data_IF_762167885196
#
_entry.id   IF_762167885196
#
_cell.length_a   1.000
_cell.length_b   1.000
_cell.length_c   1.000
_cell.angle_alpha   90.00
_cell.angle_beta   90.00
_cell.angle_gamma   90.00
#
_symmetry.space_group_name_H-M   'P 1'
#
loop_
_entity.id
_entity.type
_entity.pdbx_description
1 polymer ?
#
# COMPACT_ATOMS: atom_id res chain seq x y z
N UNK A 1 18.12 -24.37 -18.67
CA UNK A 1 18.87 -23.76 -17.89
C UNK A 1 18.19 -22.26 -18.09
N UNK A 2 17.80 -21.98 -17.05
CA UNK A 2 16.99 -20.84 -16.08
C UNK A 2 18.11 -19.77 -16.47
N UNK A 3 18.06 -18.72 -17.45
CA UNK A 3 18.92 -17.50 -17.15
C UNK A 3 19.40 -16.97 -16.02
N UNK A 4 20.95 -16.79 -15.11
CA UNK A 4 20.37 -16.35 -14.31
C UNK A 4 20.49 -14.37 -14.70
N UNK A 5 20.56 -14.27 -16.23
CA UNK A 5 20.25 -12.35 -16.57
C UNK A 5 18.66 -12.31 -16.61
N UNK A 6 18.13 -13.32 -17.25
CA UNK A 6 16.35 -12.85 -17.17
C UNK A 6 15.97 -12.99 -15.47
N UNK A 7 16.13 -13.88 -14.49
CA UNK A 7 15.71 -13.59 -13.24
C UNK A 7 16.07 -12.61 -13.02
N UNK A 8 17.38 -12.06 -12.98
CA UNK A 8 18.01 -10.21 -13.03
C UNK A 8 17.35 -9.79 -12.95
N UNK A 9 17.20 -9.56 -14.76
CA UNK A 9 15.77 -8.79 -15.17
C UNK A 9 14.67 -8.26 -14.90
N UNK A 10 13.83 -9.66 -14.72
CA UNK A 10 12.72 -9.98 -13.84
C UNK A 10 12.22 -8.86 -12.09
N UNK A 11 13.27 -9.47 -11.45
CA UNK A 11 13.63 -9.50 -10.26
C UNK A 11 13.67 -7.65 -10.04
N UNK A 12 14.59 -6.88 -11.57
CA UNK A 12 14.64 -4.93 -11.20
C UNK A 12 13.53 -4.98 -11.96
N UNK A 13 13.11 -5.14 -12.82
CA UNK A 13 11.33 -4.75 -12.79
C UNK A 13 10.44 -4.93 -11.90
N UNK A 14 9.95 -5.87 -10.85
CA UNK A 14 9.37 -6.26 -9.88
C UNK A 14 9.76 -4.40 -9.02
N UNK A 15 11.25 -4.58 -8.73
CA UNK A 15 11.05 -3.53 -8.05
C UNK A 15 11.07 -2.34 -8.30
N UNK A 16 11.68 -1.85 -9.50
CA UNK A 16 10.88 -0.61 -10.25
C UNK A 16 9.53 -0.40 -10.31
N UNK A 17 8.86 -1.60 -11.13
CA UNK A 17 7.43 -1.36 -10.83
C UNK A 17 6.96 -0.86 -9.09
N UNK A 18 7.00 -1.74 -8.44
CA UNK A 18 6.85 -1.42 -6.86
C UNK A 18 7.24 -0.06 -6.48
N UNK A 19 8.56 0.46 -6.54
CA UNK A 19 9.07 1.47 -6.34
C UNK A 19 8.04 2.95 -7.20
N UNK A 20 7.93 2.90 -8.28
CA UNK A 20 6.78 3.89 -8.89
C UNK A 20 5.29 3.51 -7.98
N UNK A 21 4.60 2.48 -8.11
CA UNK A 21 3.33 2.01 -7.58
C UNK A 21 3.25 1.88 -5.73
N UNK A 22 4.59 1.80 -5.33
CA UNK A 22 4.33 2.01 -3.65
C UNK A 22 3.43 3.32 -2.98
N UNK A 23 2.37 2.94 -2.00
CA UNK A 23 1.42 3.75 -1.96
C UNK A 23 2.01 4.74 -0.73
N UNK A 24 2.72 4.04 0.08
CA UNK A 24 3.74 4.54 1.32
C UNK A 24 4.34 6.18 0.61
N UNK A 25 4.74 5.63 -0.09
CA UNK A 25 6.04 7.41 -1.08
C UNK A 25 4.29 8.41 -1.30
N UNK A 26 3.24 8.42 -1.30
CA UNK A 26 2.13 9.33 -1.77
C UNK A 26 1.48 9.39 -0.61
N UNK A 27 1.97 8.70 0.49
CA UNK A 27 0.63 8.81 1.73
C UNK A 27 0.89 8.95 2.90
N UNK A 28 2.14 8.90 3.07
CA UNK A 28 3.50 9.10 4.35
C UNK A 28 4.92 9.95 4.43
N UNK A 29 5.03 10.36 5.40
CA UNK A 29 5.93 11.05 5.62
C UNK A 29 7.36 10.10 5.60
N UNK A 30 7.89 9.26 4.48
CA UNK A 30 8.51 7.75 4.21
C UNK A 30 10.31 8.46 5.35
N UNK A 31 10.58 8.10 6.51
CA UNK A 31 11.66 7.90 6.99
C UNK A 31 12.84 6.54 6.99
N UNK A 32 13.89 6.83 6.74
CA UNK A 32 15.40 5.62 6.86
C UNK A 32 15.19 5.01 7.91
N UNK A 33 15.01 3.70 8.28
CA UNK A 33 15.49 3.34 9.46
C UNK A 33 16.55 3.77 10.08
N UNK A 34 17.50 4.13 11.46
CA UNK A 34 18.55 4.04 11.99
C UNK A 34 18.76 3.48 13.43
N UNK A 35 19.62 3.25 14.13
CA UNK A 35 19.53 2.33 15.25
C UNK A 35 18.44 3.07 16.82
N UNK A 36 18.49 4.79 16.33
CA UNK A 36 17.70 4.71 18.03
C UNK A 36 16.05 4.50 17.86
N UNK A 37 15.78 3.79 16.46
CA UNK A 37 14.15 3.47 16.37
C UNK A 37 14.33 1.80 16.42
N UNK A 38 15.68 1.02 17.21
CA UNK A 38 15.56 0.20 17.60
C UNK A 38 14.01 -0.59 18.54
N UNK A 39 14.12 0.07 19.08
CA UNK A 39 12.54 -0.29 20.38
C UNK A 39 11.37 0.21 19.61
N UNK A 40 11.42 0.31 18.08
CA UNK A 40 9.91 0.07 17.25
C UNK A 40 9.32 -0.95 17.03
N UNK A 41 8.22 -1.29 16.79
CA UNK A 41 7.71 -2.10 16.33
C UNK A 41 7.43 -2.56 14.85
N UNK A 42 8.22 -3.44 14.49
CA UNK A 42 8.52 -3.37 12.99
C UNK A 42 7.22 -4.52 12.30
N UNK A 43 6.47 -4.75 10.91
CA UNK A 43 6.14 -5.40 10.10
C UNK A 43 6.35 -5.68 9.27
N UNK A 44 6.62 -6.88 8.62
CA UNK A 44 7.02 -7.53 7.50
C UNK A 44 5.89 -7.34 6.86
N UNK A 45 5.95 -6.49 5.42
CA UNK A 45 4.69 -6.65 4.31
C UNK A 45 5.52 -7.45 3.20
N UNK A 46 4.78 -9.07 3.10
CA UNK A 46 5.35 -8.93 1.85
C UNK A 46 4.58 -10.70 1.06
N UNK A 47 4.79 -10.88 -0.31
CA UNK A 47 3.80 -11.99 -1.06
C UNK A 47 4.71 -13.22 -1.35
N UNK A 48 4.10 -14.35 -0.93
CA UNK A 48 5.17 -15.42 -1.60
C UNK A 48 4.16 -16.24 -2.45
N UNK A 49 4.81 -16.12 -3.56
CA UNK A 49 3.82 -16.36 -4.50
C UNK A 49 5.19 -17.86 -5.62
N UNK A 50 4.59 -19.21 -5.92
CA UNK A 50 5.00 -20.01 -6.53
C UNK A 50 5.07 -19.78 -8.08
N UNK A 51 6.21 -19.72 -8.75
CA UNK A 51 6.73 -19.09 -9.80
C UNK A 51 7.09 -20.32 -11.04
N UNK A 52 6.82 -21.69 -11.54
CA UNK A 52 7.11 -22.48 -12.17
C UNK A 52 8.31 -21.74 -13.21
N UNK A 53 9.32 -23.12 -13.50
CA UNK A 53 11.07 -22.10 -13.91
C UNK A 53 10.53 -22.08 -15.65
N UNK A 54 9.43 -23.15 -15.86
CA UNK A 54 8.80 -22.58 -17.50
C UNK A 54 8.55 -21.78 -17.97
N UNK A 55 7.99 -20.79 -17.23
CA UNK A 55 8.06 -19.39 -17.18
C UNK A 55 8.66 -18.45 -17.56
N UNK A 56 9.98 -18.82 -17.37
CA UNK A 56 11.06 -17.80 -17.49
C UNK A 56 11.44 -18.08 -19.18
N UNK A 57 11.40 -19.97 -19.91
CA UNK A 57 11.45 -20.48 -20.68
C UNK A 57 10.63 -20.39 -22.07
N UNK A 58 9.25 -19.65 -21.83
CA UNK A 58 8.50 -19.11 -22.11
C UNK A 58 7.98 -17.89 -23.07
N UNK A 59 8.11 -17.93 -24.63
CA UNK A 59 8.48 -16.78 -24.74
C UNK A 59 6.95 -16.33 -25.52
N UNK A 60 6.13 -16.91 -25.10
CA UNK A 60 4.38 -16.05 -24.90
C UNK A 60 3.38 -15.50 -23.82
N UNK A 61 4.70 -15.41 -22.92
CA UNK A 61 4.16 -14.37 -21.52
C UNK A 61 5.43 -13.00 -21.54
N UNK A 62 4.88 -11.77 -21.36
CA UNK A 62 5.97 -10.74 -21.62
C UNK A 62 6.18 -10.57 -19.58
N UNK A 63 7.29 -10.74 -19.32
CA UNK A 63 7.77 -10.65 -17.83
C UNK A 63 7.75 -9.49 -17.55
N UNK A 64 7.58 -8.70 -18.11
CA UNK A 64 6.96 -7.28 -17.77
C UNK A 64 5.57 -7.09 -16.81
N UNK A 65 4.55 -7.69 -17.91
CA UNK A 65 3.42 -7.74 -17.59
C UNK A 65 3.39 -8.35 -16.22
N UNK A 66 3.89 -9.61 -16.04
CA UNK A 66 3.76 -10.32 -14.94
C UNK A 66 4.50 -9.94 -13.31
N UNK A 67 5.93 -9.25 -13.49
CA UNK A 67 6.41 -8.06 -13.09
C UNK A 67 5.48 -6.99 -12.47
N UNK A 68 4.98 -6.53 -13.02
CA UNK A 68 4.32 -5.25 -12.76
C UNK A 68 2.97 -6.03 -11.94
N UNK A 69 2.20 -7.15 -12.22
CA UNK A 69 1.35 -7.96 -11.44
C UNK A 69 1.84 -8.00 -10.08
N UNK A 70 2.68 -8.69 -10.06
CA UNK A 70 3.38 -8.75 -8.35
C UNK A 70 4.20 -7.25 -7.46
N UNK A 71 4.20 -6.41 -8.49
CA UNK A 71 4.35 -5.62 -7.48
C UNK A 71 3.21 -4.89 -7.11
N UNK A 72 1.98 -4.98 -8.08
CA UNK A 72 0.66 -4.57 -7.52
C UNK A 72 -0.17 -5.24 -6.58
N UNK A 73 0.79 -6.49 -6.47
CA UNK A 73 -0.27 -7.19 -5.38
C UNK A 73 0.04 -6.94 -3.93
N UNK A 74 1.77 -6.36 -3.87
CA UNK A 74 2.38 -6.21 -2.86
C UNK A 74 1.78 -4.89 -2.30
N UNK A 75 1.76 -3.81 -3.28
CA UNK A 75 1.07 -2.24 -3.05
C UNK A 75 -0.45 -2.56 -2.62
N UNK A 76 -1.11 -3.39 -3.01
CA UNK A 76 -2.68 -4.03 -2.28
C UNK A 76 -2.68 -3.99 -0.62
N UNK A 77 -1.67 -5.05 -0.58
CA UNK A 77 -1.42 -5.60 0.61
C UNK A 77 -0.76 -4.47 1.56
N UNK A 78 -0.05 -3.57 1.04
CA UNK A 78 0.46 -2.52 1.84
C UNK A 78 -0.50 -1.29 2.06
N UNK A 79 -1.35 -1.12 1.20
CA UNK A 79 -2.80 -0.32 1.44
C UNK A 79 -3.49 -0.58 2.58
N UNK A 80 -3.83 -2.30 2.27
CA UNK A 80 -4.89 -2.79 3.14
C UNK A 80 -3.90 -2.45 4.40
N UNK A 81 -2.90 -2.99 4.08
CA UNK A 81 -2.31 -2.84 6.27
C UNK A 81 -2.40 -1.37 6.47
N UNK A 82 -2.05 -0.58 5.79
CA UNK A 82 -2.30 0.73 6.56
C UNK A 82 -3.68 1.23 6.81
N UNK A 83 -4.44 0.98 5.73
CA UNK A 83 -5.82 1.65 6.26
C UNK A 83 -6.84 0.92 7.39
N UNK A 84 -6.05 -0.86 7.71
CA UNK A 84 -5.93 -1.81 8.53
C UNK A 84 -5.71 -0.60 10.22
N UNK A 85 -4.41 -0.52 10.09
CA UNK A 85 -4.30 0.24 11.02
C UNK A 85 -4.63 1.69 11.56
N UNK A 86 -4.94 2.35 9.78
CA UNK A 86 -5.82 3.67 10.33
C UNK A 86 -7.54 3.45 11.24
N UNK A 87 -8.01 2.38 11.10
CA UNK A 87 -8.92 2.47 11.38
C UNK A 87 -8.78 1.68 12.70
N UNK A 88 -7.81 0.68 13.11
CA UNK A 88 -7.38 0.34 14.80
C UNK A 88 -7.29 1.77 15.34
N UNK A 89 -6.77 2.41 15.32
CA UNK A 89 -6.14 3.65 15.89
C UNK A 89 -7.64 4.85 16.27
N UNK A 90 -8.36 4.44 14.99
CA UNK A 90 -9.23 5.45 15.24
C UNK A 90 -10.39 4.69 16.60
N UNK A 91 -10.40 3.25 16.53
CA UNK A 91 -11.26 2.50 17.43
C UNK A 91 -10.29 3.08 18.73
N UNK A 92 -9.20 3.06 19.29
CA UNK A 92 -8.20 2.99 20.35
C UNK A 92 -8.42 4.58 20.33
N UNK A 93 -9.13 5.66 20.00
CA UNK A 93 -9.47 7.16 19.98
C UNK A 93 -8.24 8.31 19.85
N UNK A 94 -7.94 7.45 18.95
CA UNK A 94 -6.41 8.28 18.94
C UNK A 94 -6.12 9.40 17.62
N UNK A 95 -7.13 8.91 16.72
CA UNK A 95 -7.73 9.69 15.60
C UNK A 95 -9.22 10.10 15.46
N UNK A 96 -9.86 11.09 14.85
CA UNK A 96 -11.06 11.21 15.12
C UNK A 96 -12.05 10.30 14.28
N UNK A 97 -12.97 9.68 14.63
CA UNK A 97 -13.41 8.57 14.43
C UNK A 97 -15.56 9.60 14.05
N UNK A 98 -15.89 9.43 12.99
CA UNK A 98 -17.18 10.11 12.62
C UNK A 98 -18.26 9.21 11.66
N UNK A 99 -19.26 8.82 12.92
CA UNK A 99 -20.43 8.24 12.17
C UNK A 99 -21.37 9.52 11.71
N UNK A 100 -21.52 9.08 10.33
CA UNK A 100 -22.50 9.35 9.69
C UNK A 100 -24.00 8.51 9.72
N UNK A 101 -24.99 9.62 9.84
CA UNK A 101 -26.54 8.76 9.86
C UNK A 101 -26.75 8.43 8.05
N UNK A 102 -26.25 8.98 7.02
CA UNK A 102 -26.62 8.93 5.56
C UNK A 102 -25.37 9.68 4.98
N UNK A 103 -25.76 8.74 3.94
CA UNK A 103 -24.22 9.06 2.66
C UNK A 103 -24.03 10.42 2.25
N UNK A 104 -23.66 11.45 2.14
CA UNK A 104 -23.46 12.89 2.03
C UNK A 104 -22.39 13.06 1.88
N UNK A 105 -21.98 13.56 0.50
CA UNK A 105 -20.92 14.56 0.21
C UNK A 105 -20.52 15.99 1.03
N UNK A 106 -21.79 16.66 1.35
CA UNK A 106 -21.50 17.57 2.21
C UNK A 106 -21.49 17.37 3.78
N UNK A 107 -21.84 16.01 4.02
CA UNK A 107 -21.55 15.56 5.55
C UNK A 107 -20.13 15.10 5.32
N UNK A 108 -19.78 14.65 4.26
CA UNK A 108 -18.14 13.49 4.74
C UNK A 108 -17.13 15.12 4.08
N UNK A 109 -17.59 15.91 3.32
CA UNK A 109 -16.42 17.17 3.13
C UNK A 109 -16.91 17.96 4.53
N UNK A 110 -17.77 18.49 5.26
CA UNK A 110 -17.79 19.08 6.24
C UNK A 110 -16.83 17.76 7.82
N UNK A 111 -16.72 16.84 7.57
CA UNK A 111 -16.05 15.97 8.44
C UNK A 111 -14.88 15.86 8.27
N UNK A 112 -14.40 15.52 7.24
CA UNK A 112 -13.11 15.92 6.51
C UNK A 112 -12.31 17.16 7.25
N UNK A 113 -13.07 18.12 6.96
CA UNK A 113 -12.77 19.71 6.91
C UNK A 113 -12.40 19.90 8.43
N UNK A 114 -13.10 19.24 9.23
CA UNK A 114 -13.04 19.90 10.63
C UNK A 114 -12.07 19.02 11.39
N UNK A 115 -11.97 17.91 11.15
CA UNK A 115 -10.63 16.84 11.27
C UNK A 115 -9.86 17.04 11.18
N UNK A 116 -9.24 17.31 9.77
CA UNK A 116 -8.18 17.19 9.10
C UNK A 116 -7.81 18.51 8.62
N UNK A 117 -6.69 19.16 8.78
CA UNK A 117 -5.94 20.08 8.54
C UNK A 117 -5.36 20.37 6.86
N UNK A 118 -4.94 19.34 6.35
CA UNK A 118 -4.63 19.51 5.45
C UNK A 118 -4.42 18.34 4.41
N UNK A 119 -5.97 17.49 4.25
CA UNK A 119 -6.31 16.62 3.35
C UNK A 119 -5.73 16.45 2.17
N UNK A 120 -4.99 15.39 2.04
CA UNK A 120 -4.41 15.20 0.81
C UNK A 120 -5.06 13.78 -0.19
N UNK A 121 -5.39 12.55 0.48
CA UNK A 121 -5.80 11.65 -0.32
C UNK A 121 -6.89 11.05 0.79
N UNK A 122 -7.89 10.34 0.16
CA UNK A 122 -9.18 10.09 0.57
C UNK A 122 -9.25 8.62 -0.17
N UNK A 123 -9.69 7.41 1.04
CA UNK A 123 -9.67 6.10 0.34
C UNK A 123 -11.28 5.73 0.38
N UNK A 124 -11.82 5.31 -0.52
CA UNK A 124 -13.38 4.97 -0.24
C UNK A 124 -13.38 3.89 -0.81
N UNK A 125 -14.03 2.91 -0.10
CA UNK A 125 -14.47 1.20 -0.42
C UNK A 125 -15.19 1.25 -1.59
N UNK A 126 -14.73 0.34 -2.62
CA UNK A 126 -15.76 0.09 -3.57
C UNK A 126 -16.71 -0.61 -3.58
N UNK A 127 -18.42 -0.31 -3.09
CA UNK A 127 -19.11 -0.97 -3.04
C UNK A 127 -20.34 0.50 -4.08
N UNK A 128 -21.16 -0.33 -4.47
CA UNK A 128 -22.08 0.39 -5.13
C UNK A 128 -22.60 1.43 -4.45
N UNK A 129 -23.09 1.15 -3.61
CA UNK A 129 -23.46 3.27 -2.75
C UNK A 129 -22.55 4.39 -2.56
N UNK A 130 -21.09 3.78 -2.63
CA UNK A 130 -19.89 4.61 -2.37
C UNK A 130 -19.94 4.43 -3.71
N UNK A 131 -19.73 4.29 -4.83
CA UNK A 131 -20.06 4.44 -6.03
C UNK A 131 -20.65 5.30 -6.96
N UNK A 132 -22.07 4.99 -6.63
CA UNK A 132 -23.40 5.85 -6.81
C UNK A 132 -23.27 6.82 -6.25
N UNK A 133 -23.18 7.17 -5.23
CA UNK A 133 -23.35 8.36 -4.46
C UNK A 133 -21.84 9.48 -4.77
N UNK A 134 -20.89 9.07 -4.93
CA UNK A 134 -20.08 9.39 -5.80
C UNK A 134 -20.26 10.29 -7.31
N UNK A 135 -20.64 8.73 -8.01
CA UNK A 135 -21.06 9.36 -8.97
C UNK A 135 -22.13 9.93 -9.12
N UNK A 136 -23.47 10.08 -8.47
CA UNK A 136 -24.38 10.72 -8.67
C UNK A 136 -24.45 12.53 -8.28
N UNK A 137 -22.63 12.61 -8.09
CA UNK A 137 -22.24 13.85 -8.04
C UNK A 137 -21.15 14.66 -9.40
N UNK A 138 -21.29 13.64 -10.10
CA UNK A 138 -20.57 13.94 -11.62
C UNK A 138 -21.03 15.25 -12.25
N UNK A 139 -21.48 16.21 -11.42
CA UNK A 139 -21.70 17.83 -12.14
C UNK A 139 -20.20 18.46 -12.10
N UNK A 140 -19.88 18.62 -11.25
CA UNK A 140 -18.89 19.50 -11.12
C UNK A 140 -17.50 19.59 -9.96
N UNK A 141 -17.25 18.08 -9.69
CA UNK A 141 -15.87 18.18 -8.29
C UNK A 141 -14.99 17.30 -8.78
N UNK A 142 -14.98 16.57 -8.91
CA UNK A 142 -14.45 14.99 -9.82
C UNK A 142 -13.70 15.39 -10.91
N UNK A 143 -12.48 15.18 -11.10
CA UNK A 143 -11.53 15.92 -12.45
C UNK A 143 -10.27 14.42 -12.56
N UNK A 144 -9.84 14.12 -13.60
CA UNK A 144 -8.33 13.48 -13.50
C UNK A 144 -7.58 14.19 -14.25
N UNK A 145 -6.78 13.54 -13.24
CA UNK A 145 -5.19 14.16 -13.53
C UNK A 145 -4.45 13.01 -13.62
N UNK A 146 -4.00 12.94 -15.28
CA UNK A 146 -3.16 11.38 -15.63
C UNK A 146 -4.05 10.57 -15.41
N UNK A 147 -3.11 9.80 -14.57
CA UNK A 147 -4.41 8.05 -14.48
C UNK A 147 -4.76 8.35 -12.72
N UNK A 148 -5.09 9.29 -12.08
CA UNK A 148 -5.25 9.51 -10.98
C UNK A 148 -6.60 10.61 -10.86
N UNK A 149 -7.53 10.05 -10.38
CA UNK A 149 -8.97 10.83 -9.61
C UNK A 149 -8.68 11.53 -8.66
N UNK A 150 -9.37 12.82 -8.78
CA UNK A 150 -9.32 13.61 -7.76
C UNK A 150 -11.01 14.47 -7.57
N UNK A 151 -10.93 14.58 -5.98
CA UNK A 151 -11.84 15.58 -5.88
C UNK A 151 -12.16 16.78 -5.02
N UNK A 152 -12.41 17.85 -5.21
CA UNK A 152 -12.50 19.35 -4.51
C UNK A 152 -13.63 18.97 -3.20
N UNK A 153 -12.37 19.12 -2.19
CA UNK A 153 -13.39 19.74 -0.97
C UNK A 153 -12.98 20.67 -0.48
N UNK A 154 -13.77 21.89 -0.27
CA UNK A 154 -13.28 23.43 0.46
C UNK A 154 -11.93 24.07 -1.45
N UNK A 155 -10.96 24.74 -0.56
CA UNK A 155 -9.94 24.77 -1.12
C UNK A 155 -8.73 23.66 -1.68
N UNK A 156 -9.36 22.19 -0.81
CA UNK A 156 -8.16 21.12 -0.88
C UNK A 156 -8.89 20.03 -2.45
N UNK A 157 -7.71 19.77 -2.63
CA UNK A 157 -7.67 18.49 -4.12
C UNK A 157 -7.56 16.97 -3.09
N UNK A 158 -8.18 16.17 -3.08
CA UNK A 158 -8.08 15.06 -2.37
C UNK A 158 -7.66 13.88 -3.45
N UNK A 159 -6.99 13.52 -3.33
CA UNK A 159 -6.88 11.87 -4.30
C UNK A 159 -7.59 11.23 -4.13
N UNK A 160 -8.71 10.79 -4.75
CA UNK A 160 -9.13 9.14 -4.71
C UNK A 160 -8.66 8.19 -4.55
N UNK A 161 -8.45 7.33 -3.87
CA UNK A 161 -8.19 5.98 -3.91
C UNK A 161 -9.22 4.80 -3.37
N UNK A 162 -9.87 4.18 -4.55
CA UNK A 162 -10.98 3.02 -4.59
C UNK A 162 -10.25 1.51 -3.95
N UNK A 163 -10.80 1.17 -2.80
CA UNK A 163 -10.75 0.44 -1.70
C UNK A 163 -11.02 -1.09 -2.18
N UNK A 164 -10.61 -2.53 -2.69
CA UNK A 164 -11.45 -3.38 -2.93
C UNK A 164 -11.61 -4.06 -2.10
N UNK A 165 -10.96 -4.39 -0.97
CA UNK A 165 -10.70 -4.60 0.14
C UNK A 165 -12.17 -4.46 1.02
N UNK A 166 -13.10 -5.82 0.92
CA UNK A 166 -14.26 -5.67 1.27
C UNK A 166 -14.52 -5.72 2.70
N UNK A 167 -13.16 -6.16 3.89
CA UNK A 167 -13.38 -6.02 5.07
C UNK A 167 -13.19 -4.46 5.71
N UNK A 168 -12.81 -3.50 4.84
CA UNK A 168 -12.34 -1.78 5.11
C UNK A 168 -13.74 -1.63 4.39
N UNK A 169 -14.43 -1.16 5.41
CA UNK A 169 -16.12 -0.84 5.43
C UNK A 169 -16.02 0.68 5.46
N UNK A 170 -15.10 1.39 5.91
CA UNK A 170 -14.98 3.09 5.98
C UNK A 170 -14.43 3.88 5.01
N UNK A 171 -14.84 4.97 5.29
CA UNK A 171 -13.94 5.83 4.58
C UNK A 171 -12.55 6.34 5.22
N UNK A 172 -11.87 6.69 4.86
CA UNK A 172 -10.11 7.01 5.64
C UNK A 172 -9.80 8.59 4.67
N UNK A 173 -9.60 9.44 5.41
CA UNK A 173 -8.97 10.47 4.89
C UNK A 173 -8.18 10.92 5.62
N UNK A 174 -6.60 11.31 5.16
CA UNK A 174 -5.83 11.49 5.63
C UNK A 174 -4.74 12.75 4.68
N UNK A 175 -3.89 13.42 5.82
CA UNK A 175 -2.93 14.09 5.73
C UNK A 175 -1.04 13.32 5.17
N UNK A 176 -1.27 13.27 3.99
CA UNK A 176 0.49 12.48 3.77
C UNK A 176 1.64 12.92 4.62
N UNK A 177 2.02 14.27 5.36
CA UNK A 177 2.97 14.76 5.81
C UNK A 177 2.46 14.43 7.45
N UNK A 178 1.29 13.64 7.78
CA UNK A 178 0.30 13.45 9.05
C UNK A 178 1.30 12.32 9.54
N UNK A 179 1.24 11.14 8.72
CA UNK A 179 1.38 9.66 8.89
C UNK A 179 3.34 9.81 8.99
N UNK A 180 3.63 9.11 9.49
CA UNK A 180 5.26 8.70 9.11
C UNK A 180 5.36 7.29 9.32
N UNK A 181 6.48 6.76 8.56
CA UNK A 181 6.52 5.91 8.08
C UNK A 181 8.09 5.49 8.20
N UNK A 182 8.78 4.85 9.44
CA UNK A 182 10.05 3.94 9.59
C UNK A 182 10.25 3.14 8.29
N UNK A 183 11.11 3.36 7.54
CA UNK A 183 11.30 1.69 6.73
C UNK A 183 12.64 1.35 6.87
N UNK A 184 12.82 -0.10 6.85
CA UNK A 184 14.56 -0.75 6.97
C UNK A 184 14.87 -0.78 5.88
N UNK A 185 15.91 -0.82 5.09
CA UNK A 185 16.68 -1.00 4.13
C UNK A 185 16.97 -3.05 4.73
N UNK A 186 17.29 -3.78 3.21
CA UNK A 186 17.83 -5.06 3.72
C UNK A 186 18.96 -5.26 4.97
N UNK A 187 19.92 -4.34 4.57
CA UNK A 187 21.21 -4.75 5.35
C UNK A 187 20.20 -4.36 6.67
N UNK A 188 19.55 -3.65 7.51
CA UNK A 188 18.85 -3.50 8.66
C UNK A 188 18.38 -4.57 9.33
N UNK A 189 17.53 -5.75 8.29
CA UNK A 189 16.97 -6.73 8.77
C UNK A 189 17.66 -8.01 9.33
N UNK A 190 17.11 -7.96 10.38
CA UNK A 190 17.84 -9.54 10.90
C UNK A 190 17.14 -10.43 10.22
N UNK A 191 17.43 -11.39 9.98
CA UNK A 191 17.63 -12.39 8.68
C UNK A 191 16.91 -13.93 10.47
N UNK A 192 15.78 -13.90 9.78
CA UNK A 192 14.76 -14.71 10.80
C UNK A 192 15.91 -16.36 10.98
N UNK A 193 15.56 -16.48 12.36
CA UNK A 193 16.27 -18.20 12.67
C UNK A 193 15.96 -18.85 11.63
N UNK A 194 16.61 -20.26 11.25
CA UNK A 194 16.29 -21.13 10.05
C UNK A 194 15.37 -20.68 8.56
N UNK A 195 15.80 -19.48 8.54
CA UNK A 195 15.70 -19.00 7.00
C UNK A 195 17.33 -19.76 6.48
N UNK A 196 16.84 -20.81 5.86
CA UNK A 196 17.87 -20.69 4.75
C UNK A 196 18.00 -19.96 3.60
N UNK A 197 19.51 -19.32 3.09
CA UNK A 197 19.31 -18.68 2.22
C UNK A 197 19.12 -19.14 0.98
N UNK A 198 17.99 -18.72 0.35
CA UNK A 198 17.55 -18.67 -1.08
C UNK A 198 18.63 -18.81 -1.95
N UNK A 199 19.06 -19.91 -3.16
CA UNK A 199 20.07 -19.88 -3.62
C UNK A 199 20.27 -18.66 -4.65
N UNK A 200 19.04 -17.98 -4.84
CA UNK A 200 19.02 -16.51 -5.48
C UNK A 200 18.28 -15.85 -4.80
N UNK A 201 18.80 -14.48 -4.85
CA UNK A 201 18.36 -13.40 -3.67
C UNK A 201 18.70 -11.85 -4.34
N UNK A 202 17.73 -11.30 -5.03
CA UNK A 202 18.27 -9.50 -5.62
C UNK A 202 18.14 -8.96 -4.36
N UNK A 203 19.36 -8.19 -4.24
CA UNK A 203 19.19 -7.38 -3.29
C UNK A 203 19.96 -5.61 -3.69
N UNK A 204 19.20 -5.05 -4.48
CA UNK A 204 19.56 -3.61 -4.79
C UNK A 204 19.64 -2.84 -3.31
N UNK A 205 20.46 -2.03 -3.19
CA UNK A 205 20.72 -1.53 -1.62
C UNK A 205 19.12 -0.54 -2.09
N UNK A 206 18.57 -0.99 -1.24
CA UNK A 206 16.79 -0.54 -1.22
C UNK A 206 16.24 -0.97 -0.54
N UNK A 207 14.88 -0.55 -0.27
CA UNK A 207 14.00 -1.45 0.74
C UNK A 207 13.03 -2.71 0.81
N UNK A 208 13.60 -3.64 -0.57
CA UNK A 208 13.03 -4.02 -0.81
C UNK A 208 14.18 -5.53 -1.37
N UNK A 209 13.48 -7.07 -0.74
CA UNK A 209 13.96 -7.71 -1.41
C UNK A 209 13.12 -8.66 -2.07
N UNK A 210 13.79 -9.44 -2.70
CA UNK A 210 13.26 -10.82 -3.83
C UNK A 210 14.12 -11.77 -3.86
N UNK A 211 13.14 -12.82 -3.01
CA UNK A 211 13.73 -13.87 -2.64
C UNK A 211 13.01 -15.01 -4.33
N UNK A 212 14.61 -16.00 -4.32
CA UNK A 212 13.57 -17.53 -5.13
C UNK A 212 14.59 -18.54 -4.06
N UNK A 213 13.29 -19.62 -4.20
CA UNK A 213 13.50 -20.83 -3.10
C UNK A 213 13.30 -21.99 -4.32
N UNK A 214 13.87 -22.86 -3.81
CA UNK A 214 13.69 -24.35 -4.97
C UNK A 214 12.29 -24.26 -4.00
N UNK A 215 11.19 -24.54 -4.82
CA UNK A 215 9.88 -25.39 -4.33
C UNK A 215 9.86 -26.93 -4.17
N UNK A 216 9.54 -27.72 -3.21
CA UNK A 216 9.91 -28.99 -3.18
C UNK A 216 9.21 -29.53 -4.31
N UNK A 217 8.49 -29.42 -5.09
CA UNK A 217 7.68 -29.68 -6.38
C UNK A 217 9.32 -29.14 -7.07
N UNK A 218 9.85 -30.28 -7.63
CA UNK A 218 10.86 -30.38 -8.76
C UNK A 218 11.06 -29.23 -9.52
N UNK A 219 10.02 -28.49 -10.07
CA UNK A 219 9.59 -27.50 -10.99
C UNK A 219 9.05 -26.52 -10.73
N UNK A 220 9.10 -25.58 -9.83
CA UNK A 220 8.82 -24.73 -9.25
C UNK A 220 9.71 -23.53 -8.26
N UNK A 221 9.71 -22.43 -8.44
CA UNK A 221 10.63 -21.73 -7.35
C UNK A 221 9.57 -21.00 -6.81
N UNK A 222 9.61 -20.56 -5.42
CA UNK A 222 8.89 -19.69 -4.52
C UNK A 222 9.68 -18.11 -4.67
N UNK A 223 9.11 -17.35 -5.03
CA UNK A 223 8.82 -15.89 -5.08
C UNK A 223 8.70 -15.11 -3.88
N UNK A 224 9.71 -14.52 -3.15
CA UNK A 224 9.22 -13.81 -1.62
C UNK A 224 9.65 -12.48 -2.18
N UNK A 225 8.56 -11.56 -2.02
CA UNK A 225 9.39 -10.09 -2.43
C UNK A 225 8.45 -9.52 -0.98
N UNK A 226 9.70 -8.78 -0.38
CA UNK A 226 8.95 -7.93 0.74
C UNK A 226 9.40 -6.45 1.35
N UNK A 227 9.02 -5.83 1.87
CA UNK A 227 9.16 -4.66 2.46
C UNK A 227 9.10 -4.57 4.29
N UNK A 228 10.38 -3.72 4.87
CA UNK A 228 9.43 -3.95 6.30
C UNK A 228 9.49 -2.83 7.09
N UNK A 229 8.41 -1.99 7.50
CA UNK A 229 7.83 -0.64 8.01
C UNK A 229 7.76 -1.21 9.36
N UNK A 230 8.07 0.23 9.99
CA UNK A 230 6.77 0.71 11.32
C UNK A 230 6.37 1.64 11.23
N UNK A 231 4.75 1.85 11.54
CA UNK A 231 4.13 2.85 11.14
C UNK A 231 4.16 3.72 12.75
N UNK A 232 4.08 5.16 13.12
CA UNK A 232 4.37 5.82 13.63
C UNK A 232 2.96 6.35 14.08
N UNK A 233 2.67 6.38 14.93
CA UNK A 233 0.82 7.04 15.30
C UNK A 233 1.19 8.59 14.25
N UNK A 234 0.15 8.61 14.02
CA UNK A 234 -0.46 9.59 12.86
C UNK A 234 -0.42 11.02 13.91
N UNK A 235 -0.09 12.15 13.54
CA UNK A 235 -0.38 13.33 14.14
C UNK A 235 -1.76 13.89 14.71
N UNK A 236 -2.11 14.51 15.49
CA UNK A 236 -2.93 15.42 15.72
C UNK A 236 -3.51 15.27 14.78
N UNK A 237 -5.30 15.30 14.45
CA UNK A 237 -6.02 15.60 12.92
C UNK A 237 -5.02 15.26 11.23
N UNK A 238 -4.21 14.46 11.68
CA UNK A 238 -3.78 14.07 10.53
C UNK A 238 -4.38 13.36 10.06
N UNK A 239 -5.32 12.13 10.38
CA UNK A 239 -6.42 11.29 9.79
C UNK A 239 -7.33 11.11 10.11
N UNK A 240 -8.89 10.58 9.83
CA UNK A 240 -9.77 10.63 10.40
C UNK A 240 -10.71 9.52 9.54
N UNK A 241 -11.19 8.51 10.56
CA UNK A 241 -12.07 7.26 9.80
C UNK A 241 -13.72 8.17 9.74
N UNK A 242 -14.60 7.91 8.92
CA UNK A 242 -15.79 8.59 8.54
C UNK A 242 -16.35 6.96 8.64
N UNK A 243 -17.72 6.43 9.10
CA UNK A 243 -18.39 5.82 9.49
C UNK A 243 -19.63 5.38 9.45
N UNK A 244 -20.23 4.74 8.07
CA UNK A 244 -21.88 5.06 8.14
C UNK A 244 -22.74 3.74 8.86
N UNK A 245 -23.66 4.44 9.40
CA UNK A 245 -24.80 3.93 10.03
C UNK A 245 -25.84 3.27 9.28
N UNK A 246 -25.90 1.88 8.66
CA UNK A 246 -26.67 2.12 7.79
C UNK A 246 -27.95 1.58 8.66
#
# INVERSE_FOLDING_TARGET
MTNDIEIADFSNRIIQAYSATSILQRIADIVNYNPQYSNKEFIQIGERVLLPKEFFERNDIDNTVLAADFARSVVLGEKNFFLKHMIKISEDELIPRIKLDSFNFQLISGAILKNINDPTDIFIPLKESYYNAIYDLYGREVFNEGNAEFISIGNFRLRVHWVADESIKNIVAIDERGTRIIQKRFEDMIIPKGFNQPKYSFRPKSNIRIDFAESNQEDKFDVYMRTVISIENPKEKSSCVIEFTL
#
